data_IF_929486953125
#
_entry.id   IF_929486953125
#
_cell.length_a   1.000
_cell.length_b   1.000
_cell.length_c   1.000
_cell.angle_alpha   90.00
_cell.angle_beta   90.00
_cell.angle_gamma   90.00
#
_symmetry.space_group_name_H-M   'P 1'
#
loop_
_entity.id
_entity.type
_entity.pdbx_description
1 polymer ?
#
# COMPACT_ATOMS: atom_id res chain seq x y z
N UNK A 1 -2.76 4.18 19.40
CA UNK A 1 -1.67 2.87 20.10
C UNK A 1 -2.08 1.57 20.53
N UNK A 2 -3.53 1.35 21.39
CA UNK A 2 -4.00 0.48 22.34
C UNK A 2 -4.63 -0.10 20.98
N UNK A 3 -5.26 0.40 19.60
CA UNK A 3 -6.11 -0.49 19.16
C UNK A 3 -5.38 -0.79 17.52
N UNK A 4 -4.09 -0.63 17.33
CA UNK A 4 -3.02 -0.82 16.34
C UNK A 4 -2.44 -2.27 17.06
N UNK A 5 -1.89 -2.08 18.08
CA UNK A 5 -1.38 -3.10 19.01
C UNK A 5 -2.13 -4.91 18.91
N UNK A 6 -3.46 -4.06 19.28
CA UNK A 6 -4.78 -4.94 18.82
C UNK A 6 -5.07 -5.67 17.47
N UNK A 7 -4.48 -4.97 16.50
CA UNK A 7 -4.74 -5.45 15.51
C UNK A 7 -3.66 -6.09 14.89
N UNK A 8 -2.32 -5.85 15.37
CA UNK A 8 -1.12 -6.51 15.26
C UNK A 8 -1.40 -7.65 16.02
N UNK A 9 -1.88 -8.17 17.08
CA UNK A 9 -1.99 -9.89 17.80
C UNK A 9 -2.87 -10.48 17.00
N UNK A 10 -4.03 -10.00 16.33
CA UNK A 10 -5.14 -10.33 15.58
C UNK A 10 -4.39 -10.89 14.10
N UNK A 11 -3.55 -10.08 13.07
CA UNK A 11 -3.10 -10.20 11.95
C UNK A 11 -2.08 -11.69 12.27
N UNK A 12 -1.39 -11.62 13.27
CA UNK A 12 0.34 -12.60 13.17
C UNK A 12 -1.22 -13.69 13.95
N UNK A 13 -2.10 -13.67 14.42
CA UNK A 13 -2.88 -15.02 14.91
C UNK A 13 -3.81 -15.47 13.37
N UNK A 14 -3.73 -14.26 12.44
CA UNK A 14 -4.55 -14.92 11.47
C UNK A 14 -3.39 -15.31 10.44
N UNK A 15 -2.30 -14.82 10.50
CA UNK A 15 -0.89 -15.50 9.49
C UNK A 15 -0.72 -16.70 9.88
N UNK A 16 -0.53 -16.94 11.62
CA UNK A 16 -0.25 -18.26 11.90
C UNK A 16 -1.15 -19.37 11.06
N UNK A 17 -3.02 -19.03 11.40
CA UNK A 17 -3.69 -20.02 10.76
C UNK A 17 -3.74 -20.15 9.05
N UNK A 18 -3.34 -18.83 8.78
CA UNK A 18 -2.96 -19.00 7.32
C UNK A 18 -2.25 -17.93 6.77
N UNK A 19 -1.14 -18.84 6.41
CA UNK A 19 0.38 -18.14 6.06
C UNK A 19 0.25 -17.09 4.79
N UNK A 20 -0.55 -18.31 3.78
CA UNK A 20 -0.54 -17.31 2.31
C UNK A 20 -1.66 -16.70 1.96
N UNK A 21 -2.65 -16.19 2.94
CA UNK A 21 -3.70 -15.28 2.43
C UNK A 21 -3.31 -14.16 2.48
N UNK A 22 -3.85 -13.46 0.70
CA UNK A 22 -3.04 -11.72 0.53
C UNK A 22 -3.95 -10.97 1.48
N UNK A 23 -5.16 -11.14 1.84
CA UNK A 23 -6.01 -10.07 2.65
C UNK A 23 -5.06 -9.64 4.28
N UNK A 24 -4.46 -10.80 4.23
CA UNK A 24 -3.94 -10.81 5.41
C UNK A 24 -2.39 -10.36 5.84
N UNK A 25 -1.87 -10.64 4.29
CA UNK A 25 -0.62 -10.53 4.35
C UNK A 25 -0.97 -8.90 3.70
N UNK A 26 -2.20 -8.29 3.63
CA UNK A 26 -2.35 -6.53 2.59
C UNK A 26 -2.57 -5.94 4.09
N UNK A 27 -3.28 -6.73 4.86
CA UNK A 27 -3.43 -5.61 6.70
C UNK A 27 -2.00 -5.95 7.59
N UNK A 28 -0.84 -6.68 6.93
CA UNK A 28 0.12 -6.73 7.67
C UNK A 28 0.54 -5.54 7.20
N UNK A 29 1.14 -5.34 6.04
CA UNK A 29 1.59 -4.47 5.34
C UNK A 29 1.38 -2.93 6.25
N UNK A 30 0.13 -3.12 6.23
CA UNK A 30 -0.89 -1.81 6.48
C UNK A 30 -0.67 -1.49 8.69
N UNK A 31 -0.71 -2.28 8.73
CA UNK A 31 0.02 -2.27 10.45
C UNK A 31 0.98 -1.57 10.44
N UNK A 32 2.32 -2.44 9.40
CA UNK A 32 3.18 -1.74 9.62
C UNK A 32 3.59 -0.11 9.28
N UNK A 33 2.84 -0.08 8.40
CA UNK A 33 3.06 1.83 8.25
C UNK A 33 2.63 2.34 8.84
N UNK A 34 1.08 2.11 9.72
CA UNK A 34 0.82 2.59 10.63
C UNK A 34 1.70 2.54 12.29
N UNK A 35 2.66 1.76 12.14
CA UNK A 35 3.76 1.43 12.88
C UNK A 35 5.15 2.23 12.65
N UNK A 36 4.78 3.29 11.30
CA UNK A 36 6.65 3.95 10.64
C UNK A 36 7.37 3.13 10.12
N UNK A 37 6.53 1.87 10.01
CA UNK A 37 7.94 0.73 9.20
C UNK A 37 7.73 0.43 8.33
N UNK A 38 7.79 2.21 7.42
CA UNK A 38 7.28 2.32 6.16
C UNK A 38 8.55 1.48 5.19
N UNK A 39 9.59 1.24 5.13
CA UNK A 39 10.51 0.36 4.04
C UNK A 39 10.35 -1.41 4.61
N UNK A 40 9.47 -1.79 5.56
CA UNK A 40 9.09 -3.29 5.52
C UNK A 40 7.92 -3.57 5.20
N UNK A 41 7.32 -2.21 5.36
CA UNK A 41 5.74 -2.20 4.72
C UNK A 41 6.01 -2.23 3.00
N UNK A 42 6.90 -1.31 2.55
CA UNK A 42 6.96 -1.41 0.88
C UNK A 42 7.39 -2.81 0.68
N UNK A 43 8.26 -3.23 1.39
CA UNK A 43 9.04 -4.66 0.70
C UNK A 43 8.05 -5.64 1.05
N UNK A 44 7.00 -5.94 1.79
CA UNK A 44 5.86 -7.00 1.82
C UNK A 44 4.62 -6.74 0.92
N UNK A 45 4.34 -5.24 0.32
CA UNK A 45 3.78 -4.90 -0.77
C UNK A 45 4.01 -4.96 -2.05
N UNK A 46 5.61 -4.82 -2.17
CA UNK A 46 6.41 -5.43 -3.58
C UNK A 46 5.92 -7.21 -3.54
N UNK A 47 6.55 -7.45 -2.46
CA UNK A 47 6.52 -9.51 -2.70
C UNK A 47 4.92 -9.50 -2.92
N UNK A 48 3.84 -9.02 -2.37
CA UNK A 48 2.17 -9.03 -2.71
C UNK A 48 2.06 -9.14 -4.17
N UNK A 49 2.86 -8.18 -4.35
CA UNK A 49 2.16 -7.32 -6.02
C UNK A 49 2.85 -8.49 -7.41
N UNK A 50 3.87 -8.99 -7.10
CA UNK A 50 4.23 -10.53 -8.15
C UNK A 50 3.59 -11.21 -7.92
N UNK A 51 2.81 -11.43 -7.37
CA UNK A 51 1.57 -12.75 -7.86
C UNK A 51 0.16 -12.43 -8.32
N UNK A 52 0.44 -10.86 -7.77
CA UNK A 52 -1.37 -10.21 -7.62
C UNK A 52 -0.78 -8.68 -8.69
N UNK A 53 -0.21 -8.89 -9.72
CA UNK A 53 0.17 -7.71 -10.23
C UNK A 53 -1.03 -6.69 -10.79
N UNK A 54 -1.91 -7.13 -11.09
CA UNK A 54 -3.30 -6.58 -11.37
C UNK A 54 -4.38 -6.22 -10.09
N UNK A 55 -3.64 -6.31 -8.63
CA UNK A 55 -4.65 -5.55 -7.95
C UNK A 55 -4.40 -4.43 -7.22
N UNK A 56 -5.31 -3.69 -7.49
CA UNK A 56 -5.06 -1.88 -7.48
C UNK A 56 -5.06 -1.29 -5.72
N UNK A 57 -5.57 -2.40 -4.90
CA UNK A 57 -5.24 -1.85 -3.26
C UNK A 57 -4.22 -2.12 -3.30
N UNK A 58 -3.16 -3.03 -3.63
CA UNK A 58 -1.78 -3.06 -3.20
C UNK A 58 -0.90 -1.47 -3.99
N UNK A 59 -1.35 -1.34 -5.44
CA UNK A 59 -0.69 0.01 -5.65
C UNK A 59 -1.53 1.04 -4.72
N UNK A 60 -2.19 1.02 -4.26
CA UNK A 60 -2.96 2.36 -3.60
C UNK A 60 -2.12 2.65 -2.40
N UNK A 61 -2.05 1.27 -1.78
CA UNK A 61 -0.66 1.34 -0.34
C UNK A 61 0.63 1.29 -0.58
N UNK A 62 0.85 0.95 -1.92
CA UNK A 62 2.27 1.59 -1.82
C UNK A 62 2.62 2.68 -2.65
N UNK A 63 1.61 3.58 -2.85
CA UNK A 63 1.16 5.26 -3.43
C UNK A 63 1.69 5.90 -1.66
N UNK A 64 0.62 5.43 -0.82
CA UNK A 64 0.82 6.01 0.47
C UNK A 64 1.67 5.96 1.15
N UNK A 65 2.13 4.58 1.33
CA UNK A 65 3.72 4.70 1.66
C UNK A 65 4.70 5.32 1.08
N UNK A 66 4.86 4.99 -0.18
CA UNK A 66 6.28 5.95 -0.65
C UNK A 66 6.03 7.42 -0.17
N UNK A 67 4.65 8.08 -0.31
CA UNK A 67 4.50 9.55 0.33
C UNK A 67 4.86 9.56 1.84
N UNK A 68 4.73 8.98 2.48
CA UNK A 68 5.38 8.58 4.13
C UNK A 68 7.14 8.67 3.98
N UNK A 69 7.42 8.04 3.39
CA UNK A 69 8.99 8.13 2.89
C UNK A 69 9.45 8.83 1.72
N UNK A 70 8.92 10.14 1.89
CA UNK A 70 8.58 10.94 0.54
C UNK A 70 9.58 10.71 -0.63
N UNK A 71 9.57 9.27 -0.85
CA UNK A 71 9.40 8.49 -2.56
C UNK A 71 8.82 9.18 -3.18
N UNK A 72 8.66 10.69 -3.47
CA UNK A 72 7.58 11.14 -4.51
C UNK A 72 7.76 10.35 -6.09
N UNK A 73 8.86 9.90 -6.25
CA UNK A 73 9.13 9.54 -7.96
C UNK A 73 8.34 8.16 -7.49
N UNK A 74 8.57 7.41 -6.85
CA UNK A 74 7.75 6.13 -6.83
C UNK A 74 6.23 6.00 -6.39
N UNK A 75 5.70 6.96 -5.52
CA UNK A 75 4.81 7.07 -5.23
C UNK A 75 3.38 7.60 -6.66
N UNK A 76 4.54 7.85 -7.60
CA UNK A 76 3.70 8.77 -9.13
C UNK A 76 4.02 7.41 -9.56
N UNK A 77 5.19 6.81 -9.72
CA UNK A 77 5.12 5.57 -10.95
C UNK A 77 4.16 4.37 -9.99
N UNK A 78 3.25 4.19 -8.56
CA UNK A 78 2.59 3.16 -8.79
C UNK A 78 1.32 3.81 -8.70
N UNK A 79 1.27 5.36 -8.44
CA UNK A 79 -0.18 5.77 -8.82
C UNK A 79 -0.76 5.45 -10.45
N UNK A 80 0.18 5.89 -11.21
CA UNK A 80 0.08 5.65 -12.88
C UNK A 80 0.02 4.23 -13.21
N UNK A 81 0.36 3.42 -12.42
CA UNK A 81 0.36 1.95 -12.50
C UNK A 81 -1.44 1.67 -12.48
N UNK A 82 -1.89 2.22 -11.02
CA UNK A 82 -3.34 2.21 -10.36
C UNK A 82 -4.10 2.30 -11.70
N UNK A 83 -3.60 3.70 -11.62
CA UNK A 83 -4.82 3.68 -12.91
C UNK A 83 -4.77 3.48 -14.32
N UNK A 84 -3.63 2.46 -14.68
CA UNK A 84 -3.95 2.19 -15.73
C UNK A 84 -5.10 0.66 -15.90
N UNK A 85 -4.47 0.23 -14.68
CA UNK A 85 -5.39 -0.96 -14.10
C UNK A 85 -7.28 -0.71 -13.83
N UNK A 86 -7.13 0.39 -13.37
CA UNK A 86 -8.49 1.05 -13.36
C UNK A 86 -8.84 2.08 -13.92
N UNK A 87 -9.34 2.75 -15.09
CA UNK A 87 -9.48 3.47 -15.95
C UNK A 87 -10.42 4.47 -15.76
N UNK A 88 -11.53 4.22 -14.56
CA UNK A 88 -13.08 4.97 -13.75
C UNK A 88 -12.25 5.35 -12.15
N UNK A 89 -11.11 5.06 -11.76
CA UNK A 89 -10.74 5.14 -10.35
C UNK A 89 -10.45 6.91 -10.01
N UNK A 90 -11.51 6.99 -9.41
CA UNK A 90 -11.27 8.71 -8.86
C UNK A 90 -10.93 9.14 -8.08
N UNK A 91 -10.25 8.17 -6.88
CA UNK A 91 -9.69 8.41 -6.45
C UNK A 91 -7.82 8.60 -7.04
N UNK A 92 -6.90 7.73 -8.19
CA UNK A 92 -6.63 8.24 -8.98
C UNK A 92 -5.95 9.00 -9.18
N UNK A 93 -7.44 9.50 -9.97
CA UNK A 93 -7.31 10.85 -10.92
C UNK A 93 -7.22 11.45 -9.99
N UNK A 94 -8.05 12.08 -8.69
CA UNK A 94 -7.71 13.14 -8.17
C UNK A 94 -6.14 12.99 -7.03
N UNK A 95 -5.26 11.85 -6.97
CA UNK A 95 -4.26 11.82 -6.59
C UNK A 95 -3.36 12.09 -7.29
N UNK A 96 -3.40 12.24 -8.72
CA UNK A 96 -2.60 12.90 -9.42
C UNK A 96 -2.98 14.09 -9.84
N UNK A 97 -3.87 14.63 -9.82
CA UNK A 97 -4.13 16.38 -10.06
C UNK A 97 -3.49 16.74 -8.80
N UNK A 98 -3.74 16.07 -7.55
CA UNK A 98 -2.77 16.71 -6.53
C UNK A 98 -1.29 16.64 -6.47
N UNK A 99 -0.59 15.83 -7.37
CA UNK A 99 0.40 15.79 -7.48
C UNK A 99 1.23 16.69 -8.36
N UNK A 100 0.51 16.69 -9.63
CA UNK A 100 0.75 17.70 -10.32
C UNK A 100 0.26 19.08 -9.96
N UNK A 101 -0.75 19.88 -9.39
CA UNK A 101 -0.79 20.73 -8.84
C UNK A 101 0.63 20.81 -7.57
N UNK A 102 1.37 20.03 -7.04
CA UNK A 102 2.60 20.10 -6.35
C UNK A 102 4.17 20.33 -6.83
N UNK A 103 3.63 20.07 -8.61
CA UNK A 103 4.64 20.00 -9.14
C UNK A 103 5.77 18.44 -9.44
N UNK A 104 5.24 17.90 -8.62
CA UNK A 104 5.59 16.45 -8.16
C UNK A 104 5.55 15.17 -8.99
N UNK A 105 4.32 15.03 -10.34
CA UNK A 105 4.09 14.15 -11.54
C UNK A 105 4.04 15.14 -12.85
#
# INVERSE_FOLDING_TARGET
>A
MRQIDQAWSMVQRCLFETPDAPDVQLNLASILALHAKYDVAVAELLSLLLPLPGHPVILMRLVAVCEQLQDIGKAVAFLRACRKLSSEDAWGAAKMEQFEALGLA
#
